data_IF_702085584286
#
_entry.id   IF_702085584286
#
_cell.length_a   1.000
_cell.length_b   1.000
_cell.length_c   1.000
_cell.angle_alpha   90.00
_cell.angle_beta   90.00
_cell.angle_gamma   90.00
#
_symmetry.space_group_name_H-M   'P 1'
#
loop_
_entity.id
_entity.type
_entity.pdbx_description
1 polymer ?
#
# COMPACT_ATOMS: atom_id res chain seq x y z
N UNK A 1 -20.01 6.26 11.82
CA UNK A 1 -20.53 4.67 11.75
C UNK A 1 -19.52 3.97 11.26
N UNK A 2 -19.34 4.25 9.90
CA UNK A 2 -18.10 3.53 9.27
C UNK A 2 -16.74 3.03 9.97
N UNK A 3 -16.21 4.25 10.71
CA UNK A 3 -14.67 3.81 11.83
C UNK A 3 -14.91 2.59 12.82
N UNK A 4 -16.24 2.47 12.97
CA UNK A 4 -16.31 2.01 14.10
C UNK A 4 -16.27 0.37 13.98
N UNK A 5 -17.19 0.18 12.75
CA UNK A 5 -17.80 -0.95 12.20
C UNK A 5 -16.07 -1.56 11.95
N UNK A 6 -15.86 -1.10 11.23
CA UNK A 6 -14.04 -0.97 10.00
C UNK A 6 -13.29 -1.64 11.80
N UNK A 7 -13.24 -1.23 12.47
CA UNK A 7 -12.75 -1.45 13.63
C UNK A 7 -13.18 -2.92 14.52
N UNK A 8 -14.07 -3.01 14.48
CA UNK A 8 -14.83 -4.50 14.93
C UNK A 8 -14.66 -5.83 13.97
N UNK A 9 -14.71 -4.98 12.78
CA UNK A 9 -14.17 -6.14 11.52
C UNK A 9 -12.81 -6.74 11.39
N UNK A 10 -12.15 -5.55 11.85
CA UNK A 10 -10.37 -5.90 11.69
C UNK A 10 -10.23 -6.73 13.20
N UNK A 11 -10.91 -6.28 14.52
CA UNK A 11 -10.44 -7.24 15.66
C UNK A 11 -11.12 -8.35 15.25
N UNK A 12 -12.41 -8.37 15.09
CA UNK A 12 -13.02 -9.79 14.58
C UNK A 12 -12.01 -10.74 13.49
N UNK A 13 -11.51 -10.20 12.51
CA UNK A 13 -10.41 -10.79 11.79
C UNK A 13 -9.34 -11.72 12.66
N UNK A 14 -8.67 -10.93 13.27
CA UNK A 14 -8.05 -11.09 14.39
C UNK A 14 -8.14 -12.29 15.28
N UNK A 15 -9.09 -11.93 15.91
CA UNK A 15 -9.62 -13.42 16.35
C UNK A 15 -9.29 -14.48 15.81
N UNK A 16 -10.47 -14.58 14.93
CA UNK A 16 -10.59 -15.69 13.93
C UNK A 16 -9.24 -15.87 13.37
N UNK A 17 -8.27 -15.36 13.29
CA UNK A 17 -6.83 -15.80 13.06
C UNK A 17 -5.99 -16.07 13.83
N UNK A 18 -6.24 -16.41 15.36
CA UNK A 18 -5.80 -16.61 16.67
C UNK A 18 -5.53 -18.25 16.90
N UNK A 19 -5.70 -19.07 15.84
CA UNK A 19 -5.64 -20.89 15.41
C UNK A 19 -4.07 -20.65 14.85
N UNK A 20 -3.85 -19.93 14.06
CA UNK A 20 -3.16 -19.53 12.82
C UNK A 20 -1.65 -18.86 12.96
N UNK A 21 -2.18 -18.50 14.55
CA UNK A 21 -1.34 -17.24 14.76
C UNK A 21 0.62 -17.40 14.55
N UNK A 22 1.09 -18.09 14.76
CA UNK A 22 2.40 -18.69 14.48
C UNK A 22 2.68 -18.88 12.47
N UNK A 23 1.77 -18.36 11.98
CA UNK A 23 1.84 -18.08 10.58
C UNK A 23 1.76 -16.88 10.23
N UNK A 24 1.09 -16.12 10.94
CA UNK A 24 0.86 -14.70 10.83
C UNK A 24 2.53 -14.14 11.17
N UNK A 25 2.52 -12.90 10.32
CA UNK A 25 3.72 -11.73 10.60
C UNK A 25 3.92 -11.80 12.18
N UNK A 26 5.14 -12.14 12.24
CA UNK A 26 5.72 -12.06 13.95
C UNK A 26 5.45 -12.94 14.82
N UNK A 27 4.60 -14.18 14.52
CA UNK A 27 3.73 -15.04 14.93
C UNK A 27 2.69 -14.77 16.14
N UNK A 28 2.14 -13.61 15.58
CA UNK A 28 0.56 -13.14 16.14
C UNK A 28 -0.46 -12.54 15.34
N UNK A 29 -1.48 -13.41 15.53
CA UNK A 29 -2.67 -12.41 14.65
C UNK A 29 -2.77 -10.80 15.01
N UNK A 30 -2.73 -10.49 16.01
CA UNK A 30 -2.02 -8.75 16.34
C UNK A 30 -1.68 -8.42 15.39
N UNK A 31 -0.33 -9.41 15.12
CA UNK A 31 0.84 -8.35 14.64
C UNK A 31 0.65 -8.46 12.23
N UNK A 32 -0.42 -8.91 12.53
CA UNK A 32 -1.13 -8.94 10.66
C UNK A 32 -1.05 -7.57 10.71
N UNK A 33 -0.42 -6.73 9.57
CA UNK A 33 -0.84 -5.24 8.93
C UNK A 33 -1.83 -5.40 8.35
N UNK A 34 -2.65 -4.40 8.64
CA UNK A 34 -4.17 -4.00 7.63
C UNK A 34 -3.33 -2.60 6.75
N UNK A 35 -3.24 -3.22 5.19
CA UNK A 35 -2.80 -1.83 4.37
C UNK A 35 -3.91 -1.48 3.92
N UNK A 36 -4.19 -0.32 4.05
CA UNK A 36 -5.50 0.58 4.08
C UNK A 36 -4.87 1.35 2.93
N UNK A 37 -5.34 0.92 1.39
CA UNK A 37 -4.93 1.59 0.22
C UNK A 37 -6.36 3.12 0.36
N UNK A 38 -5.85 4.49 -0.50
CA UNK A 38 -6.79 5.38 -0.22
C UNK A 38 -7.50 5.25 -1.64
N UNK A 39 -8.47 6.11 -1.98
CA UNK A 39 -9.36 6.38 -3.11
C UNK A 39 -8.55 7.53 -4.35
N UNK A 40 -9.22 7.46 -5.51
CA UNK A 40 -9.28 8.10 -6.51
C UNK A 40 -9.73 9.88 -5.89
N UNK A 41 -9.06 10.62 -6.70
CA UNK A 41 -9.45 12.43 -6.63
C UNK A 41 -10.86 12.58 -6.56
N UNK A 42 -11.66 11.79 -6.86
CA UNK A 42 -13.18 11.61 -7.63
C UNK A 42 -13.92 11.44 -5.98
N UNK A 43 -13.57 10.73 -5.47
CA UNK A 43 -14.48 10.38 -4.29
C UNK A 43 -14.08 11.43 -2.90
N UNK A 44 -12.81 12.13 -2.86
CA UNK A 44 -12.92 13.45 -1.89
C UNK A 44 -13.62 14.31 -2.61
N UNK A 45 -13.59 14.70 -4.04
CA UNK A 45 -14.15 15.72 -4.69
C UNK A 45 -15.76 15.70 -4.10
N UNK A 46 -16.38 14.29 -4.50
CA UNK A 46 -17.75 14.27 -4.59
C UNK A 46 -18.43 13.97 -2.86
N UNK A 47 -17.50 14.02 -2.11
CA UNK A 47 -17.65 14.01 -0.24
C UNK A 47 -16.66 13.88 0.71
N UNK A 48 -15.98 15.40 0.57
CA UNK A 48 -14.67 15.87 1.75
C UNK A 48 -15.13 15.00 2.47
N UNK A 49 -16.18 15.43 3.65
CA UNK A 49 -16.69 15.40 4.96
C UNK A 49 -16.56 13.78 5.15
N UNK A 50 -17.10 12.84 4.16
CA UNK A 50 -17.14 11.60 4.26
C UNK A 50 -16.29 10.47 4.33
N UNK A 51 -15.07 11.72 2.89
CA UNK A 51 -13.85 11.02 2.84
C UNK A 51 -13.15 11.00 3.75
N UNK A 52 -12.98 12.36 4.95
CA UNK A 52 -12.14 12.57 5.91
C UNK A 52 -12.80 11.83 7.02
N UNK A 53 -14.03 11.38 7.15
CA UNK A 53 -14.20 10.55 8.12
C UNK A 53 -13.69 9.17 8.36
N UNK A 54 -14.23 8.45 6.98
CA UNK A 54 -13.39 7.15 6.72
C UNK A 54 -12.12 7.16 6.43
N UNK A 55 -11.16 7.48 5.84
CA UNK A 55 -9.63 7.45 5.40
C UNK A 55 -8.72 8.04 6.25
N UNK A 56 -9.55 9.47 6.49
CA UNK A 56 -9.04 10.36 7.79
C UNK A 56 -8.77 8.86 9.29
N UNK A 57 -10.03 8.53 9.34
CA UNK A 57 -10.15 7.04 9.99
C UNK A 57 -9.10 5.84 10.25
N UNK A 58 -8.60 5.92 8.98
CA UNK A 58 -7.57 4.83 9.12
C UNK A 58 -5.87 5.42 9.34
N UNK A 59 -5.51 6.61 8.50
CA UNK A 59 -4.40 7.39 8.73
C UNK A 59 -4.03 7.21 10.39
N UNK A 60 -4.92 7.12 11.29
CA UNK A 60 -4.21 7.62 12.84
C UNK A 60 -4.41 5.86 13.50
N UNK A 61 -4.18 5.15 13.33
CA UNK A 61 -4.54 4.06 13.58
C UNK A 61 -3.35 2.82 13.38
N UNK A 62 -2.07 3.60 13.39
CA UNK A 62 -0.55 2.68 13.48
C UNK A 62 -0.52 1.81 14.60
N UNK A 63 -1.07 3.06 15.77
CA UNK A 63 -1.16 1.93 16.97
C UNK A 63 -1.75 0.39 17.11
N UNK A 64 -2.64 0.28 16.25
CA UNK A 64 -3.68 -1.07 15.85
C UNK A 64 -3.23 -1.52 14.49
N UNK A 65 -1.65 -1.44 14.47
CA UNK A 65 -1.04 -2.13 12.94
C UNK A 65 -2.03 -2.09 11.61
N UNK A 66 -2.55 -0.30 11.84
CA UNK A 66 -3.10 -0.11 10.47
C UNK A 66 -2.45 1.02 9.86
N UNK A 67 -2.03 0.56 9.15
CA UNK A 67 -1.29 1.35 8.06
C UNK A 67 -2.10 2.11 6.54
N UNK A 68 -2.21 3.21 6.24
CA UNK A 68 -2.62 4.25 5.65
C UNK A 68 -1.80 4.29 4.12
N UNK A 69 -1.88 3.64 2.96
CA UNK A 69 -1.09 3.90 1.94
C UNK A 69 -1.86 5.08 0.82
N UNK A 70 -0.88 6.58 0.93
CA UNK A 70 -1.42 7.16 -0.03
C UNK A 70 -2.14 6.95 -1.64
N UNK A 71 -2.33 7.03 -2.02
CA UNK A 71 -3.22 6.71 -3.73
C UNK A 71 -3.28 7.69 -4.46
N UNK A 72 -3.88 9.05 -4.04
CA UNK A 72 -4.27 10.16 -4.56
C UNK A 72 -3.70 10.85 -5.60
N UNK A 73 -2.57 10.95 -4.94
CA UNK A 73 -1.60 11.87 -5.86
C UNK A 73 -0.15 11.11 -5.68
N UNK A 74 0.48 11.52 -7.05
CA UNK A 74 1.60 11.30 -6.92
C UNK A 74 2.56 12.02 -6.24
N UNK A 75 4.10 11.86 -6.21
CA UNK A 75 5.47 12.65 -5.35
C UNK A 75 5.16 13.97 -5.66
N UNK A 76 4.48 14.70 -7.02
CA UNK A 76 4.07 16.05 -7.27
C UNK A 76 2.97 16.83 -7.02
N UNK A 77 2.17 16.05 -6.61
CA UNK A 77 0.82 16.39 -6.41
C UNK A 77 -0.08 16.07 -7.48
N UNK A 78 -0.05 15.45 -8.61
CA UNK A 78 -0.36 15.54 -9.62
C UNK A 78 -1.02 13.80 -9.11
N UNK A 79 -2.53 14.28 -9.40
CA UNK A 79 -3.89 13.11 -9.27
C UNK A 79 -3.18 12.12 -9.59
N UNK A 80 -3.45 10.68 -9.57
CA UNK A 80 -2.86 9.36 -10.04
C UNK A 80 -4.22 8.91 -10.73
N UNK A 81 -3.77 8.79 -12.18
CA UNK A 81 -4.59 8.57 -13.69
C UNK A 81 -5.67 7.87 -13.19
N UNK A 82 -7.32 8.26 -13.58
CA UNK A 82 -8.26 7.49 -13.34
C UNK A 82 -8.51 6.63 -14.98
N UNK A 83 -9.66 6.08 -14.65
CA UNK A 83 -10.77 5.83 -16.27
C UNK A 83 -11.37 6.75 -17.20
N UNK A 84 -10.95 7.92 -16.55
CA UNK A 84 -11.28 8.80 -17.25
C UNK A 84 -10.38 9.08 -18.52
N UNK A 85 -10.90 8.98 -19.73
CA UNK A 85 -10.50 8.81 -21.42
C UNK A 85 -9.18 9.79 -21.51
N UNK A 86 -9.20 11.17 -20.40
CA UNK A 86 -8.48 11.71 -20.58
C UNK A 86 -7.08 11.79 -20.04
N UNK A 87 -7.36 10.79 -19.05
CA UNK A 87 -5.94 10.89 -17.74
C UNK A 87 -5.61 8.84 -18.63
N UNK A 88 -5.82 8.77 -19.16
CA UNK A 88 -5.91 7.01 -19.61
C UNK A 88 -5.85 6.68 -21.06
N UNK A 89 -4.57 7.28 -21.69
CA UNK A 89 -4.07 7.55 -22.62
C UNK A 89 -4.23 6.05 -23.74
N UNK A 90 -4.00 5.86 -24.83
CA UNK A 90 -3.17 4.30 -25.62
C UNK A 90 -1.88 4.99 -25.67
N UNK A 91 -1.09 3.89 -25.62
CA UNK A 91 0.09 3.68 -25.54
C UNK A 91 0.42 2.88 -26.69
N UNK A 92 0.10 2.88 -28.22
CA UNK A 92 0.26 2.15 -29.09
C UNK A 92 1.46 1.30 -29.05
N UNK A 93 2.81 1.76 -28.82
CA UNK A 93 4.33 1.30 -28.85
C UNK A 93 4.88 -0.14 -28.08
N UNK A 94 3.49 -0.01 -26.98
CA UNK A 94 3.40 -1.39 -26.30
C UNK A 94 2.57 -2.22 -26.51
N UNK A 95 0.98 -1.68 -27.31
CA UNK A 95 0.11 -2.21 -27.69
C UNK A 95 -1.01 -2.01 -26.57
N UNK A 96 -1.16 -0.98 -25.52
CA UNK A 96 -1.79 -0.81 -24.34
C UNK A 96 -2.76 0.28 -25.04
N UNK A 97 -4.30 -0.52 -24.77
CA UNK A 97 -5.41 0.46 -25.38
C UNK A 97 -6.12 0.83 -24.06
N UNK A 98 -6.03 2.18 -24.22
CA UNK A 98 -6.83 3.58 -22.94
C UNK A 98 -8.23 2.81 -22.47
N UNK A 99 -8.82 3.66 -21.49
CA UNK A 99 -10.17 3.67 -21.37
C UNK A 99 -11.24 4.21 -22.34
N UNK A 100 -10.72 4.86 -23.34
CA UNK A 100 -11.49 5.80 -24.17
C UNK A 100 -12.69 4.40 -24.88
N UNK A 101 -11.90 3.37 -25.10
CA UNK A 101 -13.00 2.21 -25.78
C UNK A 101 -13.93 1.85 -25.26
N UNK A 102 -13.90 2.10 -23.87
CA UNK A 102 -15.30 1.79 -23.04
C UNK A 102 -16.12 2.77 -23.26
N UNK A 103 -17.26 2.96 -24.36
CA UNK A 103 -17.80 4.38 -24.86
C UNK A 103 -19.19 4.22 -24.41
N UNK A 104 -19.99 3.10 -23.64
CA UNK A 104 -20.79 2.34 -23.04
C UNK A 104 -21.31 1.90 -21.69
N UNK A 105 -22.52 1.86 -21.44
CA UNK A 105 -23.03 1.21 -20.31
C UNK A 105 -22.75 -0.43 -20.60
N UNK A 106 -22.61 -0.81 -21.61
CA UNK A 106 -22.45 -2.20 -21.98
C UNK A 106 -20.98 -2.64 -21.66
N UNK A 107 -20.05 -1.71 -21.92
CA UNK A 107 -18.92 -1.80 -21.94
C UNK A 107 -17.89 -1.42 -20.91
N UNK A 108 -18.51 0.26 -19.79
CA UNK A 108 -17.85 0.35 -19.27
C UNK A 108 -18.15 -0.26 -17.82
N UNK A 109 -17.24 0.23 -16.34
CA UNK A 109 -18.01 -0.27 -15.20
C UNK A 109 -18.78 0.81 -14.34
N UNK A 110 -18.43 1.79 -14.81
CA UNK A 110 -18.94 3.05 -14.02
C UNK A 110 -19.50 4.18 -15.04
N UNK A 111 -20.34 5.15 -14.85
CA UNK A 111 -20.43 6.25 -15.80
C UNK A 111 -19.60 7.20 -15.33
N UNK A 112 -19.63 7.08 -13.80
CA UNK A 112 -18.57 8.15 -13.02
C UNK A 112 -16.86 7.69 -13.63
N UNK A 113 -17.00 7.90 -14.51
CA UNK A 113 -15.03 7.51 -15.42
C UNK A 113 -14.17 7.49 -14.35
N UNK A 114 -13.93 8.70 -13.57
CA UNK A 114 -13.03 9.32 -12.60
C UNK A 114 -12.96 8.53 -11.29
N UNK A 115 -14.16 7.49 -10.74
CA UNK A 115 -14.79 7.22 -9.55
C UNK A 115 -13.72 5.72 -9.53
N UNK A 116 -12.42 5.29 -10.30
CA UNK A 116 -11.85 3.98 -10.35
C UNK A 116 -10.21 4.32 -10.76
N UNK A 117 -9.34 3.97 -10.54
CA UNK A 117 -7.79 3.73 -10.92
C UNK A 117 -8.37 3.01 -12.31
N UNK A 118 -7.27 3.80 -13.37
CA UNK A 118 -6.65 3.31 -14.65
C UNK A 118 -6.13 2.03 -14.36
N UNK A 119 -5.85 1.19 -15.25
CA UNK A 119 -5.23 -0.09 -15.27
C UNK A 119 -3.78 0.05 -15.44
N UNK A 120 -3.11 1.26 -15.99
CA UNK A 120 -1.99 1.63 -16.20
C UNK A 120 -1.04 1.90 -14.75
N UNK A 121 -2.09 3.59 -14.08
CA UNK A 121 -2.40 3.45 -12.31
C UNK A 121 -2.06 2.26 -11.79
N UNK A 122 -2.49 1.10 -11.55
CA UNK A 122 -2.97 0.12 -10.98
C UNK A 122 -1.59 -1.17 -11.16
N UNK A 123 -0.74 -1.36 -12.26
CA UNK A 123 0.30 -1.82 -12.52
C UNK A 123 1.52 -1.23 -12.37
N UNK A 124 1.51 0.27 -12.24
CA UNK A 124 3.00 1.48 -11.20
C UNK A 124 2.69 1.76 -10.08
N UNK A 125 2.28 2.83 -10.05
CA UNK A 125 2.22 4.07 -8.47
C UNK A 125 1.41 2.85 -7.82
N UNK A 126 -0.31 2.71 -8.26
CA UNK A 126 -0.58 1.71 -7.16
C UNK A 126 -0.22 0.71 -6.43
N UNK A 127 0.24 -0.27 -7.37
CA UNK A 127 0.96 -1.63 -6.94
C UNK A 127 2.63 -1.03 -5.87
N UNK A 128 3.30 -0.46 -6.75
CA UNK A 128 4.42 0.00 -6.03
C UNK A 128 4.29 0.68 -4.45
N UNK A 129 3.40 1.59 -4.22
CA UNK A 129 3.20 1.89 -3.36
C UNK A 129 2.70 0.94 -1.98
N UNK A 130 1.71 -0.15 -2.59
CA UNK A 130 1.45 -1.15 -1.64
C UNK A 130 2.43 -2.02 -1.23
N UNK A 131 3.11 -2.67 -2.29
CA UNK A 131 3.97 -3.29 -2.21
C UNK A 131 5.28 -2.70 -0.98
N UNK A 132 5.66 -1.49 -1.32
CA UNK A 132 6.87 -0.50 -0.32
C UNK A 132 5.93 -0.86 1.11
N UNK A 133 4.63 -0.77 1.06
CA UNK A 133 3.96 -1.26 2.42
C UNK A 133 4.36 -1.62 2.84
N UNK A 134 3.81 -3.14 2.14
CA UNK A 134 3.91 -4.21 2.51
C UNK A 134 5.22 -4.84 2.87
N UNK A 135 6.22 -4.43 2.27
CA UNK A 135 8.03 -4.69 2.68
C UNK A 135 8.26 -3.66 3.89
N UNK A 136 7.18 -2.89 4.04
CA UNK A 136 7.67 -1.99 5.49
C UNK A 136 6.53 -2.49 6.74
N UNK A 137 5.98 -3.24 6.75
CA UNK A 137 5.13 -3.51 7.64
C UNK A 137 4.48 -5.25 7.88
N UNK A 138 5.33 -6.01 6.50
CA UNK A 138 4.71 -7.03 6.73
C UNK A 138 6.13 -7.88 6.55
N UNK A 139 6.95 -7.01 5.90
CA UNK A 139 8.61 -7.48 5.35
C UNK A 139 8.95 -8.54 6.83
N UNK A 140 9.23 -9.87 6.27
CA UNK A 140 10.12 -10.52 7.49
C UNK A 140 11.05 -10.23 8.77
N UNK A 141 10.67 -9.37 9.47
CA UNK A 141 11.27 -9.83 11.06
C UNK A 141 11.65 -11.49 11.28
N UNK A 142 13.04 -11.17 11.56
CA UNK A 142 12.99 -12.91 11.82
C UNK A 142 12.55 -13.81 12.93
N UNK A 143 11.91 -14.58 12.99
CA UNK A 143 11.77 -15.61 13.89
C UNK A 143 12.93 -15.96 14.50
N UNK A 144 13.69 -15.52 15.48
CA UNK A 144 14.62 -16.53 15.89
C UNK A 144 14.87 -17.97 15.99
N UNK A 145 14.69 -18.78 15.37
CA UNK A 145 14.81 -20.27 15.71
C UNK A 145 15.83 -20.32 16.72
N UNK A 146 15.87 -20.96 17.57
CA UNK A 146 17.22 -21.40 18.66
C UNK A 146 17.40 -20.40 19.31
N UNK A 147 17.12 -20.46 20.89
CA UNK A 147 17.52 -20.70 21.88
C UNK A 147 16.48 -20.85 23.12
N UNK A 148 16.84 -21.50 23.91
CA UNK A 148 15.43 -21.55 25.26
C UNK A 148 15.56 -20.58 26.11
N UNK A 149 14.51 -20.37 26.42
CA UNK A 149 13.72 -19.63 27.68
C UNK A 149 14.83 -19.04 28.57
N UNK A 150 14.93 -17.43 27.98
CA UNK A 150 14.92 -16.13 29.51
C UNK A 150 13.70 -15.52 28.82
N UNK A 151 13.03 -14.89 29.90
CA UNK A 151 12.17 -13.68 29.42
C UNK A 151 13.23 -12.29 29.88
N UNK A 152 12.77 -11.78 28.91
CA UNK A 152 13.62 -10.28 28.39
C UNK A 152 12.67 -9.32 27.38
N UNK A 153 12.42 -8.09 27.24
CA UNK A 153 12.28 -7.32 26.27
C UNK A 153 12.45 -7.30 25.07
N UNK A 154 11.60 -7.52 24.12
CA UNK A 154 11.32 -7.94 23.03
C UNK A 154 11.90 -6.41 21.75
N UNK A 155 13.51 -6.66 22.02
CA UNK A 155 14.16 -5.04 21.34
C UNK A 155 13.72 -5.85 19.91
N UNK A 156 13.66 -5.01 18.74
CA UNK A 156 13.32 -5.00 17.10
C UNK A 156 14.38 -4.55 17.12
N UNK A 157 15.00 -5.45 16.26
CA UNK A 157 16.27 -5.30 15.52
C UNK A 157 16.21 -5.24 14.15
N UNK A 158 16.49 -4.50 13.53
CA UNK A 158 16.49 -4.31 11.92
C UNK A 158 17.72 -5.08 11.59
N UNK A 159 17.42 -6.11 11.12
CA UNK A 159 18.19 -7.18 9.83
C UNK A 159 19.06 -6.75 8.58
N UNK A 160 18.50 -6.18 8.14
CA UNK A 160 18.77 -5.44 6.87
C UNK A 160 17.81 -4.35 6.04
N UNK A 161 18.18 -3.50 5.63
CA UNK A 161 17.24 -2.80 5.15
C UNK A 161 18.20 -2.14 4.37
N UNK A 162 17.28 -1.31 3.40
CA UNK A 162 17.61 -0.22 2.16
C UNK A 162 16.78 1.28 2.38
N UNK A 163 17.01 2.33 2.55
CA UNK A 163 16.38 3.69 2.43
C UNK A 163 17.13 4.51 1.74
N UNK A 164 16.63 4.93 0.20
CA UNK A 164 17.14 6.24 -0.11
C UNK A 164 17.20 7.04 0.58
N UNK A 165 16.78 7.52 1.55
CA UNK A 165 17.20 8.97 2.31
C UNK A 165 18.33 8.40 3.34
N UNK A 166 18.93 7.22 3.70
CA UNK A 166 19.78 6.67 4.35
C UNK A 166 21.33 6.47 3.18
N UNK A 167 21.93 7.18 3.72
CA UNK A 167 23.83 7.16 2.89
C UNK A 167 23.54 7.34 1.43
N UNK A 168 22.73 8.30 1.34
CA UNK A 168 22.28 9.23 -0.08
C UNK A 168 21.88 8.16 -1.50
N UNK A 169 20.74 7.23 -0.16
CA UNK A 169 20.13 5.55 -1.35
C UNK A 169 21.23 4.83 -2.26
N UNK A 170 22.95 4.92 -1.36
CA UNK A 170 24.02 4.22 -1.95
C UNK A 170 23.96 2.99 -1.65
N UNK A 171 23.48 2.08 -2.52
CA UNK A 171 23.33 0.63 -2.09
C UNK A 171 24.60 -0.36 -1.13
N UNK A 172 25.30 -0.09 -1.75
CA UNK A 172 26.78 0.06 -1.39
C UNK A 172 27.31 -0.33 0.10
N UNK A 173 26.73 1.30 0.22
CA UNK A 173 27.17 1.46 1.63
C UNK A 173 26.00 1.03 2.73
N UNK A 174 24.90 0.52 2.16
CA UNK A 174 24.18 -0.27 3.02
C UNK A 174 24.05 -1.58 3.10
N UNK A 175 25.19 -2.08 2.29
CA UNK A 175 25.46 -3.84 2.59
C UNK A 175 24.86 -4.30 1.35
N UNK A 176 24.50 -3.60 0.37
CA UNK A 176 24.19 -4.06 -0.77
C UNK A 176 24.82 -3.91 -2.20
N UNK A 177 25.01 -5.51 -2.94
CA UNK A 177 25.60 -5.49 -3.64
C UNK A 177 24.88 -6.04 -5.45
N UNK A 178 24.73 -4.53 -5.92
CA UNK A 178 23.87 -4.76 -7.32
C UNK A 178 24.48 -5.62 -8.09
N UNK A 179 23.73 -6.51 -8.81
CA UNK A 179 23.85 -7.38 -9.82
C UNK A 179 23.38 -7.16 -10.65
N UNK A 180 24.29 -6.23 -11.79
CA UNK A 180 23.84 -5.48 -13.05
C UNK A 180 22.95 -4.58 -13.20
N UNK A 181 22.72 -3.85 -14.38
CA UNK A 181 21.77 -3.05 -14.59
C UNK A 181 22.44 -1.54 -14.01
N UNK A 182 21.46 -0.40 -14.25
CA UNK A 182 22.11 1.36 -13.64
C UNK A 182 21.09 1.30 -12.28
N UNK A 183 21.40 1.70 -11.36
CA UNK A 183 20.44 2.08 -9.64
C UNK A 183 20.91 3.57 -10.02
N UNK A 184 19.62 4.28 -9.82
CA UNK A 184 20.05 5.76 -10.29
C UNK A 184 19.27 6.20 -9.03
N UNK A 185 19.26 7.08 -7.89
CA UNK A 185 18.34 8.13 -7.11
C UNK A 185 18.07 9.20 -8.24
N UNK A 186 16.80 9.13 -8.04
CA UNK A 186 16.26 10.41 -8.66
C UNK A 186 15.42 11.19 -7.44
N UNK A 187 16.05 12.43 -7.84
CA UNK A 187 15.37 13.64 -6.67
C UNK A 187 14.09 13.95 -7.17
#
# INVERSE_FOLDING_TARGET
EHSALFLAMVEKFRADLAEQAEQCTGGSAAGVPWICGDTTYFWKQKNEPAYQAIYGGYKNKTDKNIHFVPLMTDENGVNVPTNNPAEDPDIESIGYYGSTWRNSAATWTSADRASHFSAWARRGIISDRLATAVLTHAGRTTVKADVPSSETEAVTTTLLSYRVSESEGNLKAQGWEPAGGKAEIIS
#
